data_IF_777798937534
#
_entry.id   IF_777798937534
#
_cell.length_a   1.000
_cell.length_b   1.000
_cell.length_c   1.000
_cell.angle_alpha   90.00
_cell.angle_beta   90.00
_cell.angle_gamma   90.00
#
_symmetry.space_group_name_H-M   'P 1'
#
loop_
_entity.id
_entity.type
_entity.pdbx_description
1 polymer ?
#
# COMPACT_ATOMS: atom_id res chain seq x y z
N UNK A 1 6.26 12.92 13.06
CA UNK A 1 5.86 11.95 12.00
C UNK A 1 5.61 10.69 13.23
N UNK A 2 4.59 9.85 12.58
CA UNK A 2 4.87 8.61 13.84
C UNK A 2 5.73 7.81 13.56
N UNK A 3 6.68 7.02 14.29
CA UNK A 3 7.45 5.89 13.70
C UNK A 3 6.83 4.34 13.46
N UNK A 4 6.57 3.65 12.02
CA UNK A 4 6.35 2.89 12.13
C UNK A 4 6.66 1.60 12.95
N UNK A 5 7.67 1.55 13.18
CA UNK A 5 8.17 0.61 13.75
C UNK A 5 7.73 0.23 15.22
N UNK A 6 7.70 1.14 16.05
CA UNK A 6 7.41 1.86 17.29
C UNK A 6 5.85 1.18 16.60
N UNK A 7 5.16 1.92 16.10
CA UNK A 7 3.64 1.52 16.02
C UNK A 7 3.84 -0.21 15.77
N UNK A 8 3.94 -0.71 15.14
CA UNK A 8 3.95 -2.23 15.02
C UNK A 8 4.46 -2.68 15.98
N UNK A 9 5.19 -2.66 16.50
CA UNK A 9 5.58 -3.44 17.94
C UNK A 9 4.90 -2.75 19.02
N UNK A 10 3.98 -1.97 19.30
CA UNK A 10 3.32 -1.39 19.97
C UNK A 10 1.81 -2.38 20.06
N UNK A 11 1.42 -2.58 18.75
CA UNK A 11 0.15 -3.32 18.46
C UNK A 11 0.82 -5.32 18.37
N UNK A 12 1.43 -5.63 18.69
CA UNK A 12 2.30 -6.77 18.70
C UNK A 12 2.36 -7.34 17.11
N UNK A 13 2.47 -6.81 16.14
CA UNK A 13 3.21 -7.61 14.90
C UNK A 13 4.39 -7.52 14.44
N UNK A 14 4.24 -8.63 14.13
CA UNK A 14 5.52 -9.44 13.80
C UNK A 14 6.08 -8.73 12.30
N UNK A 15 7.40 -8.83 12.19
CA UNK A 15 7.64 -8.46 10.94
C UNK A 15 9.32 -8.76 11.10
N UNK A 16 9.63 -9.26 9.47
CA UNK A 16 11.11 -8.79 9.22
C UNK A 16 11.30 -8.35 8.78
N UNK A 17 13.10 -7.67 8.72
CA UNK A 17 13.17 -6.69 7.98
C UNK A 17 14.41 -6.71 6.83
N UNK A 18 14.52 -5.96 6.07
CA UNK A 18 15.61 -6.12 4.61
C UNK A 18 15.53 -4.59 4.30
N UNK A 19 16.72 -4.15 4.32
CA UNK A 19 17.49 -2.85 3.86
C UNK A 19 18.45 -3.35 2.61
N UNK A 20 18.07 -2.72 1.61
CA UNK A 20 18.19 -2.98 0.27
C UNK A 20 18.25 -1.12 -0.57
N UNK A 21 19.17 -1.05 -1.61
CA UNK A 21 19.33 0.20 -2.56
C UNK A 21 18.01 0.86 -2.39
N UNK A 22 17.90 2.34 -3.03
CA UNK A 22 16.38 3.03 -2.70
C UNK A 22 15.83 2.20 -4.23
N UNK A 23 14.68 1.85 -4.59
CA UNK A 23 14.25 1.81 -5.62
C UNK A 23 12.94 2.29 -5.94
N UNK A 24 12.81 2.60 -7.06
CA UNK A 24 11.33 3.71 -7.93
C UNK A 24 10.70 2.85 -8.55
N UNK A 25 11.25 1.74 -9.60
CA UNK A 25 10.30 1.57 -10.60
C UNK A 25 10.61 -0.30 -10.34
N UNK A 26 9.12 -1.07 -10.78
CA UNK A 26 9.17 -2.71 -10.63
C UNK A 26 10.40 -3.22 -10.91
N UNK A 27 10.89 -2.74 -12.32
CA UNK A 27 12.18 -3.40 -12.60
C UNK A 27 12.96 -3.30 -11.69
N UNK A 28 13.59 -2.21 -10.68
CA UNK A 28 14.93 -2.04 -9.74
C UNK A 28 14.33 -2.47 -8.60
N UNK A 29 12.76 -2.22 -8.32
CA UNK A 29 12.44 -3.60 -6.92
C UNK A 29 13.23 -4.72 -7.51
N UNK A 30 13.14 -5.60 -8.92
CA UNK A 30 13.34 -6.80 -9.08
C UNK A 30 14.56 -7.31 -8.88
N UNK A 31 15.51 -6.12 -9.47
CA UNK A 31 17.14 -6.07 -9.75
C UNK A 31 17.28 -5.91 -8.35
N UNK A 32 17.22 -5.25 -7.47
CA UNK A 32 18.20 -4.62 -6.57
C UNK A 32 17.63 -5.13 -5.14
N UNK A 33 16.34 -5.47 -4.72
CA UNK A 33 16.18 -6.31 -3.82
C UNK A 33 16.60 -7.37 -3.25
N UNK A 34 16.58 -7.61 -2.23
CA UNK A 34 16.98 -9.44 -1.55
C UNK A 34 15.90 -10.30 -1.99
N UNK A 35 16.16 -11.40 -2.50
CA UNK A 35 15.13 -12.59 -2.47
C UNK A 35 14.31 -12.15 -1.12
N UNK A 36 13.14 -12.39 -0.92
CA UNK A 36 12.25 -12.40 0.13
C UNK A 36 11.09 -13.32 -0.19
N UNK A 37 10.55 -14.14 0.89
CA UNK A 37 9.61 -14.91 0.89
C UNK A 37 8.25 -13.79 1.12
N UNK A 38 7.29 -13.93 0.37
CA UNK A 38 6.53 -13.06 0.75
C UNK A 38 5.62 -12.64 -0.88
N UNK A 39 4.37 -12.19 -0.63
CA UNK A 39 4.12 -11.28 -1.50
C UNK A 39 4.60 -10.19 -2.13
N UNK A 40 5.35 -9.85 -3.21
CA UNK A 40 5.55 -8.35 -3.58
C UNK A 40 4.50 -7.82 -3.89
N UNK A 41 4.49 -6.46 -3.77
CA UNK A 41 3.19 -5.63 -3.88
C UNK A 41 3.73 -3.91 -4.78
N UNK A 42 2.50 -3.61 -5.48
CA UNK A 42 2.42 -2.02 -5.84
C UNK A 42 1.38 -1.38 -4.98
N UNK A 43 1.67 0.16 -4.45
CA UNK A 43 0.42 0.58 -4.34
C UNK A 43 -0.09 1.95 -5.02
N UNK A 44 -1.60 1.56 -5.45
CA UNK A 44 -1.84 2.92 -6.35
C UNK A 44 -1.95 4.17 -5.55
N UNK A 45 -1.63 5.17 -5.02
CA UNK A 45 -2.81 6.34 -4.57
C UNK A 45 -3.63 7.09 -5.42
N UNK A 46 -4.86 6.79 -5.57
CA UNK A 46 -5.81 7.12 -6.72
C UNK A 46 -6.79 8.20 -5.92
N UNK A 47 -7.41 9.18 -6.87
CA UNK A 47 -7.90 10.18 -6.68
C UNK A 47 -9.45 9.97 -7.62
N UNK A 48 -10.71 10.46 -7.62
CA UNK A 48 -11.48 10.90 -8.08
C UNK A 48 -11.98 12.20 -8.96
N UNK A 49 -12.30 12.04 -10.11
CA UNK A 49 -12.21 13.66 -10.58
C UNK A 49 -12.37 14.59 -10.46
N UNK A 50 -12.99 14.53 -9.02
CA UNK A 50 -13.40 15.71 -8.35
C UNK A 50 -11.66 16.25 -7.08
N UNK A 51 -11.30 15.06 -6.67
CA UNK A 51 -10.36 15.13 -5.52
C UNK A 51 -11.51 14.93 -3.99
N UNK A 52 -12.30 14.88 -4.21
CA UNK A 52 -13.14 14.14 -3.03
C UNK A 52 -12.84 13.37 -2.11
N UNK A 53 -12.59 12.07 -3.12
CA UNK A 53 -12.17 10.54 -2.63
C UNK A 53 -10.66 10.36 -3.20
N UNK A 54 -9.73 9.81 -1.88
CA UNK A 54 -8.33 9.02 -2.21
C UNK A 54 -8.60 7.26 -1.71
N UNK A 55 -8.18 7.02 -2.59
CA UNK A 55 -8.17 4.91 -2.88
C UNK A 55 -7.06 5.10 -2.39
N UNK A 56 -6.35 3.88 -1.47
CA UNK A 56 -5.15 3.34 -1.84
C UNK A 56 -5.49 1.87 -2.15
N UNK A 57 -5.02 1.59 -3.80
CA UNK A 57 -5.21 0.14 -4.00
C UNK A 57 -3.68 -0.69 -4.50
N UNK A 58 -4.20 -1.56 -3.58
CA UNK A 58 -2.52 -2.91 -2.80
C UNK A 58 -2.70 -3.55 -3.79
N UNK A 59 -2.06 -4.05 -4.47
CA UNK A 59 -1.77 -5.14 -5.73
C UNK A 59 -0.69 -5.76 -6.07
N UNK A 60 -0.60 -7.06 -6.65
CA UNK A 60 0.43 -7.64 -6.72
C UNK A 60 1.55 -7.18 -7.92
N UNK A 61 2.87 -7.08 -7.50
CA UNK A 61 3.86 -6.09 -8.23
C UNK A 61 3.22 -6.13 -9.81
N UNK A 62 3.48 -7.33 -10.11
CA UNK A 62 3.46 -6.96 -12.22
C UNK A 62 1.99 -6.74 -12.36
N UNK A 63 1.24 -6.78 -11.47
CA UNK A 63 -0.37 -6.88 -11.94
C UNK A 63 -0.37 -5.29 -12.92
N UNK A 64 -0.94 -5.23 -14.04
CA UNK A 64 -1.42 -4.09 -14.97
C UNK A 64 -3.17 -3.75 -14.66
N UNK A 65 -3.09 -3.05 -13.95
CA UNK A 65 -4.47 -2.15 -13.36
C UNK A 65 -5.20 -1.31 -14.30
N UNK A 66 -6.56 -1.77 -14.67
CA UNK A 66 -7.59 -1.36 -15.77
C UNK A 66 -8.13 -0.21 -14.47
N UNK A 67 -7.92 1.21 -14.85
CA UNK A 67 -8.14 2.43 -13.65
C UNK A 67 -9.40 2.50 -14.07
N UNK A 68 -10.31 2.38 -15.57
CA UNK A 68 -11.41 2.40 -16.08
C UNK A 68 -12.29 1.71 -15.38
N UNK A 69 -11.78 0.25 -15.42
CA UNK A 69 -12.68 -0.42 -14.67
C UNK A 69 -12.71 -0.97 -13.59
N UNK A 70 -11.70 -0.44 -12.47
CA UNK A 70 -11.41 -0.32 -11.19
C UNK A 70 -12.30 1.39 -10.60
N UNK A 71 -12.78 2.15 -11.21
CA UNK A 71 -13.47 2.78 -11.25
C UNK A 71 -15.30 2.47 -11.17
N UNK A 72 -15.51 1.57 -12.26
CA UNK A 72 -16.99 1.05 -11.59
C UNK A 72 -16.69 -0.01 -10.75
N UNK A 73 -16.24 -0.73 -9.87
CA UNK A 73 -16.04 -1.41 -8.97
C UNK A 73 -15.93 -0.57 -7.76
N UNK A 74 -15.28 0.44 -7.76
CA UNK A 74 -15.19 1.44 -6.31
C UNK A 74 -16.88 2.65 -6.11
N UNK A 75 -17.31 2.21 -7.60
CA UNK A 75 -18.13 3.22 -7.43
C UNK A 75 -17.65 4.46 -7.62
N UNK A 76 -16.85 4.84 -8.39
CA UNK A 76 -16.00 6.12 -8.15
C UNK A 76 -15.94 7.04 -9.80
N UNK A 77 -15.79 8.14 -9.47
CA UNK A 77 -15.83 8.88 -10.68
C UNK A 77 -14.15 8.46 -11.35
N UNK A 78 -13.59 9.38 -12.53
CA UNK A 78 -12.72 8.76 -13.45
C UNK A 78 -11.38 8.51 -12.18
N UNK A 79 -11.31 7.47 -12.05
CA UNK A 79 -9.66 7.59 -11.03
C UNK A 79 -8.80 7.63 -12.39
N UNK A 80 -7.39 8.85 -11.42
CA UNK A 80 -6.43 9.38 -11.82
C UNK A 80 -5.04 8.90 -10.49
N UNK A 81 -3.98 8.77 -10.96
CA UNK A 81 -2.89 8.96 -9.77
C UNK A 81 -2.72 10.25 -9.26
N UNK A 82 -3.33 10.06 -7.63
CA UNK A 82 -3.18 11.51 -6.99
C UNK A 82 -1.69 11.78 -7.04
N UNK A 83 -1.31 13.38 -7.40
CA UNK A 83 -0.30 14.02 -7.00
C UNK A 83 0.73 13.77 -5.65
N UNK A 84 1.80 14.28 -6.09
CA UNK A 84 2.93 13.83 -4.94
C UNK A 84 2.51 14.76 -3.46
N UNK A 85 2.00 16.29 -4.41
CA UNK A 85 1.41 17.19 -2.73
C UNK A 85 0.01 16.51 -2.37
N UNK A 86 -0.44 15.39 -2.86
CA UNK A 86 -1.67 14.96 -2.14
C UNK A 86 -1.02 13.67 -1.61
N UNK A 87 -0.23 12.87 -2.11
CA UNK A 87 0.50 12.22 -1.60
C UNK A 87 1.07 12.31 -0.04
N UNK A 88 1.65 13.38 -0.47
CA UNK A 88 2.61 14.63 1.24
C UNK A 88 1.58 14.33 2.37
N UNK A 89 0.23 15.46 1.83
CA UNK A 89 -1.34 15.79 2.92
C UNK A 89 -1.47 14.64 3.50
N UNK A 90 -1.84 13.44 2.78
CA UNK A 90 -2.46 12.59 3.21
C UNK A 90 -1.87 11.48 3.81
N UNK A 91 -0.74 10.82 3.46
CA UNK A 91 -0.02 10.06 3.70
C UNK A 91 1.29 10.35 4.36
N UNK A 92 1.73 11.40 3.96
CA UNK A 92 2.98 11.67 4.39
C UNK A 92 3.95 11.21 3.95
N UNK A 93 3.93 10.65 2.50
CA UNK A 93 5.56 10.29 2.08
C UNK A 93 5.40 10.82 0.79
N UNK A 94 6.48 10.05 -0.07
CA UNK A 94 6.88 10.66 -1.41
C UNK A 94 6.77 9.70 -2.28
N UNK A 95 7.03 9.68 -3.32
CA UNK A 95 6.29 8.63 -4.55
C UNK A 95 6.95 7.61 -4.89
N UNK A 96 8.28 7.65 -4.63
CA UNK A 96 8.91 6.74 -4.19
C UNK A 96 9.00 5.41 -3.61
N UNK A 97 7.87 5.87 -2.37
CA UNK A 97 7.63 4.94 -1.02
C UNK A 97 6.08 4.84 -0.30
N UNK A 98 5.15 4.87 -1.73
CA UNK A 98 4.12 4.51 -1.59
C UNK A 98 3.92 3.05 -0.77
N UNK A 99 3.29 3.13 0.18
CA UNK A 99 2.91 2.25 0.81
C UNK A 99 1.29 1.83 1.64
N UNK A 100 1.06 0.77 2.12
CA UNK A 100 0.26 0.39 2.52
C UNK A 100 0.51 1.01 4.22
N UNK A 101 1.52 0.60 4.91
CA UNK A 101 1.71 1.10 5.91
C UNK A 101 1.94 2.42 6.26
N UNK A 102 2.01 3.20 5.34
CA UNK A 102 1.35 4.75 5.15
C UNK A 102 0.45 5.19 6.22
N UNK A 103 -0.95 4.47 6.38
CA UNK A 103 -1.93 4.52 6.23
C UNK A 103 -1.92 5.31 8.04
N UNK A 104 -0.83 4.80 8.49
CA UNK A 104 -0.63 5.49 9.99
C UNK A 104 -0.32 7.19 10.11
N UNK A 105 -0.82 7.31 9.03
CA UNK A 105 -0.01 9.13 8.60
C UNK A 105 -1.83 9.60 8.47
N UNK A 106 -2.24 8.37 8.24
CA UNK A 106 -4.03 8.97 7.79
C UNK A 106 -4.60 8.67 8.90
N UNK A 107 -4.95 10.02 10.34
CA UNK A 107 -5.47 10.06 10.93
C UNK A 107 -7.02 10.27 11.00
N UNK A 108 -7.24 11.00 10.27
CA UNK A 108 -8.98 11.31 9.49
C UNK A 108 -9.61 10.23 9.29
N UNK A 109 -9.22 9.25 9.11
CA UNK A 109 -9.39 8.68 8.15
C UNK A 109 -10.12 8.68 6.76
N UNK A 110 -9.64 9.27 5.81
CA UNK A 110 -9.84 10.05 4.49
C UNK A 110 -9.41 9.20 3.07
N UNK A 111 -8.63 8.31 3.29
CA UNK A 111 -8.03 7.12 2.48
C UNK A 111 -8.79 6.26 2.41
N UNK A 112 -9.27 5.36 1.35
CA UNK A 112 -10.03 4.45 1.45
C UNK A 112 -9.11 3.46 1.01
N UNK A 113 -9.19 2.11 1.78
CA UNK A 113 -8.06 0.89 1.05
C UNK A 113 -9.38 -0.39 0.49
N UNK A 114 -8.27 -0.20 -0.18
CA UNK A 114 -8.82 -1.65 -1.26
C UNK A 114 -7.43 -2.27 -1.53
N UNK A 115 -7.58 -3.79 -1.23
CA UNK A 115 -6.36 -4.89 -1.61
C UNK A 115 -7.11 -6.11 -2.64
N UNK A 116 -6.01 -6.05 -3.37
CA UNK A 116 -6.54 -7.42 -4.35
C UNK A 116 -6.89 -8.55 -3.49
N UNK A 117 -7.66 -9.50 -3.41
CA UNK A 117 -7.76 -10.60 -3.21
C UNK A 117 -6.85 -12.07 -3.28
N UNK A 118 -6.05 -11.44 -4.82
CA UNK A 118 -4.88 -12.46 -4.53
C UNK A 118 -3.81 -12.45 -3.46
N UNK A 119 -3.52 -11.31 -3.20
CA UNK A 119 -2.67 -10.88 -1.86
C UNK A 119 -3.14 -11.90 -0.66
N UNK A 120 -4.30 -11.91 -0.59
CA UNK A 120 -4.59 -12.98 0.38
C UNK A 120 -4.46 -14.14 0.68
N UNK A 121 -4.35 -14.35 -0.49
CA UNK A 121 -3.76 -16.05 -0.56
C UNK A 121 -1.99 -15.87 -0.29
N UNK A 122 -1.55 -15.37 0.16
CA UNK A 122 0.15 -15.05 0.56
C UNK A 122 -0.15 -15.08 2.15
N UNK A 123 0.46 -15.86 2.89
CA UNK A 123 0.61 -15.93 4.42
C UNK A 123 1.43 -14.82 4.57
N UNK A 124 2.09 -13.83 3.72
CA UNK A 124 3.27 -13.18 4.28
C UNK A 124 3.12 -11.62 2.72
N UNK A 125 2.94 -10.57 3.38
CA UNK A 125 3.03 -9.38 2.54
C UNK A 125 4.32 -8.79 2.31
N UNK A 126 5.05 -7.89 1.49
CA UNK A 126 6.16 -7.30 1.10
C UNK A 126 5.47 -5.89 1.54
N UNK A 127 6.04 -4.99 2.19
CA UNK A 127 5.49 -3.68 2.14
C UNK A 127 6.90 -2.81 2.45
N UNK A 128 6.90 -1.45 2.13
CA UNK A 128 7.76 -0.51 2.19
C UNK A 128 7.59 0.20 3.79
N UNK A 129 8.51 0.29 4.60
CA UNK A 129 8.31 1.05 6.22
C UNK A 129 8.11 2.50 5.77
N UNK A 130 7.77 3.11 4.93
CA UNK A 130 7.63 4.82 4.53
C UNK A 130 8.60 5.47 3.78
N UNK A 131 9.78 4.30 3.43
CA UNK A 131 11.14 4.69 3.19
C UNK A 131 11.17 3.23 1.84
N UNK A 132 12.11 4.25 0.94
CA UNK A 132 12.34 3.13 -0.49
C UNK A 132 13.72 2.42 -0.41
N UNK A 133 14.71 1.93 0.84
CA UNK A 133 15.41 1.52 1.31
C UNK A 133 15.40 0.60 2.13
N UNK A 134 14.00 0.28 2.46
CA UNK A 134 14.01 -1.18 3.34
C UNK A 134 12.56 -1.83 2.61
N UNK A 135 12.09 -3.18 3.17
CA UNK A 135 11.02 -3.60 2.98
C UNK A 135 10.68 -4.86 4.17
N UNK A 136 9.53 -4.45 4.71
CA UNK A 136 9.27 -6.02 5.27
C UNK A 136 8.28 -6.48 4.91
N UNK A 137 8.39 -7.69 5.26
CA UNK A 137 7.86 -8.87 5.30
C UNK A 137 6.73 -9.19 6.44
N UNK A 138 5.64 -8.63 6.35
CA UNK A 138 4.30 -8.96 7.40
C UNK A 138 3.55 -9.43 7.13
N UNK A 139 3.43 -10.48 7.84
CA UNK A 139 1.84 -11.67 8.38
C UNK A 139 0.85 -10.96 7.68
N UNK A 140 -0.17 -12.15 7.29
CA UNK A 140 -1.15 -11.16 6.40
C UNK A 140 -2.36 -11.34 7.54
N UNK A 141 -2.29 -11.92 8.97
CA UNK A 141 -2.95 -11.56 10.12
C UNK A 141 -2.11 -10.40 10.55
N UNK A 142 -0.94 -9.73 10.33
CA UNK A 142 -0.11 -8.16 10.71
C UNK A 142 -0.98 -7.50 10.07
N UNK A 143 -1.19 -7.44 8.78
CA UNK A 143 -1.54 -6.43 8.09
C UNK A 143 -3.27 -6.23 8.05
N UNK A 144 -3.62 -7.33 8.75
CA UNK A 144 -5.11 -7.09 9.35
C UNK A 144 -5.30 -6.47 10.80
N UNK A 145 -4.14 -6.67 11.62
CA UNK A 145 -4.12 -5.67 12.56
C UNK A 145 -4.14 -4.35 12.96
N UNK A 146 -3.20 -4.15 11.75
CA UNK A 146 -2.62 -2.69 11.61
C UNK A 146 -3.59 -2.11 11.06
N UNK A 147 -4.49 -2.33 9.92
CA UNK A 147 -5.84 -1.76 9.34
C UNK A 147 -6.63 -1.29 10.66
N UNK A 148 -6.96 -2.60 11.36
CA UNK A 148 -8.00 -2.64 12.83
C UNK A 148 -7.56 -1.54 13.50
N UNK A 149 -6.22 -1.65 13.84
CA UNK A 149 -5.79 -0.33 14.76
C UNK A 149 -5.58 0.82 14.18
N UNK A 150 -5.57 1.01 12.75
CA UNK A 150 -5.45 2.61 12.18
C UNK A 150 -6.83 3.13 11.78
N UNK A 151 -7.98 2.01 12.22
CA UNK A 151 -9.17 2.40 12.02
C UNK A 151 -9.54 2.46 10.41
N UNK A 152 -9.05 1.93 9.74
CA UNK A 152 -9.28 1.63 7.96
C UNK A 152 -10.23 0.23 7.90
N UNK A 153 -10.85 0.27 7.15
CA UNK A 153 -11.87 -1.13 6.74
C UNK A 153 -10.62 -1.52 5.66
N UNK A 154 -10.89 -3.03 6.18
CA UNK A 154 -9.79 -4.13 4.77
C UNK A 154 -10.85 -4.56 3.85
N UNK A 155 -10.89 -4.45 2.58
CA UNK A 155 -12.12 -4.09 1.83
C UNK A 155 -10.75 -5.40 0.81
N UNK A 156 -11.49 -6.31 0.53
CA UNK A 156 -10.65 -7.36 -0.69
C UNK A 156 -11.41 -7.47 -1.67
N UNK A 157 -10.92 -7.05 -3.01
CA UNK A 157 -11.81 -7.16 -4.49
C UNK A 157 -10.93 -7.25 -5.09
N UNK A 158 -11.31 -8.20 -6.48
CA UNK A 158 -10.62 -8.70 -7.44
C UNK A 158 -10.17 -7.44 -8.72
N UNK A 159 -9.43 -6.84 -8.28
CA UNK A 159 -8.62 -5.92 -8.94
C UNK A 159 -8.53 -6.42 -10.65
N UNK A 160 -9.10 -5.34 -11.26
CA UNK A 160 -9.09 -5.76 -12.89
C UNK A 160 -8.07 -5.14 -13.53
N UNK A 161 -7.44 -6.14 -14.83
CA UNK A 161 -6.57 -6.32 -15.25
C UNK A 161 -6.67 -5.53 -16.90
N UNK A 162 -5.76 -5.01 -17.37
CA UNK A 162 -5.74 -4.51 -18.66
C UNK A 162 -6.26 -5.68 -19.51
#
# INVERSE_FOLDING_TARGET
>A
MADIYEFLDSIDVSYDRFDHPAVFTVNEAKRLSPEMDGASTKNLFLRDKKGNRHFLVTVPQDKQVDLKELSSILEASRLSFASPDRLKTYLGIDPGSVSLLALLNDSEKKVEVFIDNELWNAETILCHPLVNTSTLAVPRDGIKQFLERTGHALRLIEVPVK
#
